data_IF_014400355553
#
_entry.id   IF_014400355553
#
_cell.length_a   1.000
_cell.length_b   1.000
_cell.length_c   1.000
_cell.angle_alpha   90.00
_cell.angle_beta   90.00
_cell.angle_gamma   90.00
#
_symmetry.space_group_name_H-M   'P 1'
#
loop_
_entity.id
_entity.type
_entity.pdbx_description
1 polymer ?
#
# COMPACT_ATOMS: atom_id res chain seq x y z
N UNK A 1 7.23 4.73 16.60
CA UNK A 1 6.85 4.09 15.40
C UNK A 1 7.59 2.97 15.30
N UNK A 2 7.08 1.74 15.21
CA UNK A 2 7.91 0.60 14.96
C UNK A 2 8.62 0.97 13.66
N UNK A 3 10.02 0.79 13.63
CA UNK A 3 10.59 1.24 12.59
C UNK A 3 10.27 0.01 11.45
N UNK A 4 10.43 -1.41 11.38
CA UNK A 4 9.11 -2.09 10.95
C UNK A 4 8.86 -2.62 10.64
N UNK A 5 7.42 -1.70 10.73
CA UNK A 5 6.06 -1.74 10.91
C UNK A 5 5.93 -1.00 9.25
N UNK A 6 6.33 -0.40 8.61
CA UNK A 6 6.23 0.18 7.39
C UNK A 6 6.62 -0.58 6.35
N UNK A 7 7.46 -1.35 6.85
CA UNK A 7 8.59 -2.42 5.76
C UNK A 7 7.57 -3.72 5.54
N UNK A 8 7.22 -4.05 6.35
CA UNK A 8 6.65 -5.22 6.74
C UNK A 8 5.20 -4.82 5.89
N UNK A 9 4.57 -4.07 6.08
CA UNK A 9 3.24 -3.63 5.02
C UNK A 9 3.70 -3.32 3.86
N UNK A 10 4.99 -2.87 3.25
CA UNK A 10 5.64 -2.60 2.13
C UNK A 10 5.65 -3.83 1.70
N UNK A 11 6.06 -4.66 2.05
CA UNK A 11 6.50 -6.08 1.36
C UNK A 11 4.85 -6.75 1.00
N UNK A 12 3.98 -7.10 2.39
CA UNK A 12 2.93 -7.23 2.26
C UNK A 12 2.17 -6.35 1.11
N UNK A 13 1.84 -5.49 0.68
CA UNK A 13 1.56 -4.83 -0.64
C UNK A 13 2.19 -5.37 -1.77
N UNK A 14 3.34 -5.56 -1.79
CA UNK A 14 4.12 -5.73 -3.26
C UNK A 14 3.98 -7.25 -3.88
N UNK A 15 3.89 -8.24 -2.18
CA UNK A 15 3.84 -9.76 -2.38
C UNK A 15 2.12 -9.84 -2.71
N UNK A 16 1.08 -9.12 -2.46
CA UNK A 16 -0.24 -9.01 -3.35
C UNK A 16 -0.61 -8.52 -4.30
N UNK A 17 -0.26 -7.52 -4.83
CA UNK A 17 0.16 -7.01 -6.17
C UNK A 17 0.85 -8.37 -6.86
N UNK A 18 2.19 -8.83 -6.32
CA UNK A 18 2.53 -9.76 -7.64
C UNK A 18 1.88 -10.41 -7.76
N UNK A 19 0.67 -11.42 -6.66
CA UNK A 19 0.28 -12.50 -6.68
C UNK A 19 -1.23 -12.39 -7.11
N UNK A 20 -1.78 -10.83 -7.14
CA UNK A 20 -2.98 -10.97 -7.73
C UNK A 20 -2.89 -10.01 -9.40
N UNK A 21 -1.22 -9.78 -9.76
CA UNK A 21 -0.79 -9.26 -10.90
C UNK A 21 -1.94 -9.93 -11.90
N UNK A 22 -2.14 -10.84 -12.27
CA UNK A 22 -2.59 -11.44 -13.39
C UNK A 22 -4.14 -11.83 -13.40
N UNK A 23 -4.92 -11.47 -12.22
CA UNK A 23 -6.08 -11.75 -11.42
C UNK A 23 -6.88 -10.63 -12.52
N UNK A 24 -6.25 -9.16 -12.31
CA UNK A 24 -7.13 -7.93 -13.18
C UNK A 24 -5.80 -6.79 -13.20
N UNK A 25 -6.62 -6.05 -14.61
CA UNK A 25 -5.68 -5.20 -15.26
C UNK A 25 -5.52 -4.11 -14.75
N UNK A 26 -6.53 -3.99 -13.22
CA UNK A 26 -6.12 -2.79 -12.50
C UNK A 26 -5.38 -2.77 -11.23
N UNK A 27 -4.96 -4.20 -11.19
CA UNK A 27 -3.92 -4.33 -10.30
C UNK A 27 -2.71 -5.01 -10.97
N UNK A 28 -2.33 -5.09 -12.29
CA UNK A 28 -1.83 -4.32 -12.89
C UNK A 28 -1.42 -3.53 -12.79
N UNK A 29 -2.38 -2.45 -13.50
CA UNK A 29 -1.65 -0.87 -13.74
C UNK A 29 -1.24 -0.14 -12.21
N UNK A 30 -1.60 -0.82 -10.91
CA UNK A 30 -1.62 -0.66 -9.65
C UNK A 30 -0.19 -0.93 -9.47
N UNK A 31 0.15 -2.14 -9.72
CA UNK A 31 1.58 -2.52 -9.70
C UNK A 31 2.96 -1.67 -10.00
N UNK A 32 1.97 -0.83 -11.98
CA UNK A 32 3.18 -0.19 -12.16
C UNK A 32 3.02 1.24 -12.18
N UNK A 33 2.08 1.54 -11.11
CA UNK A 33 1.89 3.00 -10.49
C UNK A 33 3.22 4.00 -9.61
N UNK A 34 3.41 4.59 -9.99
CA UNK A 34 5.40 5.43 -9.82
C UNK A 34 4.66 5.72 -8.17
N UNK A 35 4.11 6.42 -7.57
CA UNK A 35 3.58 7.00 -6.40
C UNK A 35 3.70 5.24 -5.21
N UNK A 36 3.21 4.90 -5.90
CA UNK A 36 2.99 3.18 -5.06
C UNK A 36 4.69 2.79 -4.84
N UNK A 37 5.46 2.30 -6.21
CA UNK A 37 6.60 1.79 -5.87
C UNK A 37 7.67 2.52 -5.40
N UNK A 38 7.32 3.79 -5.55
CA UNK A 38 8.17 4.86 -4.57
C UNK A 38 8.25 4.46 -3.10
N UNK A 39 6.59 4.75 -2.74
CA UNK A 39 6.58 4.62 -1.26
C UNK A 39 6.75 3.26 -0.74
N UNK A 40 6.51 2.37 -1.66
CA UNK A 40 7.49 0.78 -1.18
C UNK A 40 9.10 0.73 -0.96
N UNK A 41 9.38 1.37 -1.80
CA UNK A 41 11.36 1.68 -2.02
C UNK A 41 11.59 2.14 -1.11
N UNK A 42 10.70 3.14 -0.29
CA UNK A 42 11.53 4.12 0.54
C UNK A 42 10.77 3.32 1.97
N UNK A 43 10.06 2.83 2.50
CA UNK A 43 9.74 1.61 3.39
C UNK A 43 11.01 0.61 3.42
N UNK A 44 11.20 0.31 2.80
CA UNK A 44 11.79 -0.84 2.32
C UNK A 44 13.72 -0.01 2.55
N UNK A 45 14.05 0.97 2.55
CA UNK A 45 14.95 1.97 2.60
C UNK A 45 14.97 2.75 3.76
N UNK A 46 14.46 1.98 4.65
CA UNK A 46 14.51 2.70 5.97
C UNK A 46 13.61 3.87 6.63
N UNK A 47 13.01 4.46 8.07
CA UNK A 47 12.23 4.80 8.64
C UNK A 47 11.78 6.35 7.37
N UNK A 48 10.56 6.25 7.03
CA UNK A 48 10.09 7.59 6.28
C UNK A 48 9.48 8.69 7.65
N UNK A 49 10.72 9.66 7.65
CA UNK A 49 10.53 10.58 8.64
C UNK A 49 9.24 11.63 8.47
N UNK A 50 8.84 11.89 7.30
CA UNK A 50 8.04 12.69 6.76
C UNK A 50 6.56 11.72 6.33
N UNK A 51 5.27 12.25 6.88
CA UNK A 51 4.15 11.64 6.21
C UNK A 51 3.72 12.11 4.47
N UNK A 52 4.05 10.88 4.10
CA UNK A 52 3.90 10.27 2.45
C UNK A 52 2.44 9.99 2.04
N UNK A 53 1.60 10.50 1.58
CA UNK A 53 0.49 9.95 1.71
C UNK A 53 0.56 9.71 -0.08
N UNK A 54 -0.62 8.73 -0.62
CA UNK A 54 -0.31 8.46 -1.64
C UNK A 54 -1.30 9.12 -2.19
N UNK A 55 -1.11 10.15 -3.89
CA UNK A 55 -1.88 10.85 -4.85
C UNK A 55 -2.60 10.12 -4.97
N UNK A 56 -4.15 10.32 -5.12
CA UNK A 56 -5.19 9.48 -6.27
C UNK A 56 -5.57 7.69 -5.79
N UNK A 57 -4.58 7.84 -4.09
CA UNK A 57 -5.34 6.56 -3.80
C UNK A 57 -6.61 5.82 -3.58
N UNK A 58 -7.51 7.14 -3.39
CA UNK A 58 -9.43 6.86 -3.56
C UNK A 58 -9.52 6.50 -4.60
N UNK A 59 -9.21 6.65 -5.81
CA UNK A 59 -9.77 5.79 -6.90
C UNK A 59 -9.31 4.46 -7.47
N UNK A 60 -8.34 4.54 -7.07
CA UNK A 60 -8.09 2.80 -6.71
C UNK A 60 -8.81 2.40 -6.00
N UNK A 61 -9.21 2.67 -4.61
CA UNK A 61 -10.34 2.07 -4.17
C UNK A 61 -12.14 2.19 -4.25
N UNK A 62 -12.46 3.40 -5.11
CA UNK A 62 -13.37 3.52 -5.08
C UNK A 62 -14.15 4.15 -6.85
N UNK A 63 -13.07 4.03 -7.48
CA UNK A 63 -13.20 3.73 -9.02
C UNK A 63 -12.65 2.77 -9.84
N UNK A 64 -12.14 1.60 -9.05
CA UNK A 64 -11.39 -0.07 -9.92
C UNK A 64 -11.91 -1.04 -8.96
N UNK A 65 -11.73 -1.96 -9.72
CA UNK A 65 -12.14 -3.51 -9.10
C UNK A 65 -11.16 -3.54 -7.88
N UNK A 66 -9.92 -3.26 -7.16
CA UNK A 66 -8.76 -3.46 -6.43
C UNK A 66 -9.64 -4.03 -4.95
N UNK A 67 -10.85 -3.56 -4.70
CA UNK A 67 -11.72 -3.73 -3.57
C UNK A 67 -12.02 -5.17 -3.80
N UNK A 68 -12.59 -5.75 -4.51
CA UNK A 68 -12.80 -6.86 -4.94
C UNK A 68 -11.25 -7.89 -4.08
N UNK A 69 -10.59 -7.62 -3.96
CA UNK A 69 -8.99 -8.11 -3.44
C UNK A 69 -8.56 -7.71 -2.24
N UNK A 70 -9.68 -7.95 -1.46
CA UNK A 70 -9.86 -8.03 0.23
C UNK A 70 -8.46 -7.62 0.79
N UNK A 71 -7.37 -8.72 0.96
CA UNK A 71 -6.37 -8.78 1.68
C UNK A 71 -5.18 -7.67 1.06
N UNK A 72 -5.54 -7.75 -0.67
CA UNK A 72 -4.84 -6.41 -1.10
C UNK A 72 -5.04 -4.67 -1.22
N UNK A 73 -6.34 -4.71 -0.51
CA UNK A 73 -6.87 -3.45 -0.14
C UNK A 73 -6.87 -2.88 1.00
N UNK A 74 -6.79 -4.20 2.34
CA UNK A 74 -6.22 -3.90 3.67
C UNK A 74 -5.28 -3.40 3.46
N UNK A 75 -3.98 -4.22 2.49
CA UNK A 75 -2.99 -3.93 3.13
C UNK A 75 -2.40 -2.55 2.18
N UNK A 76 -2.89 -2.24 1.15
CA UNK A 76 -2.86 -0.58 0.66
C UNK A 76 -3.44 0.42 1.99
N UNK A 77 -4.44 -0.04 2.51
CA UNK A 77 -5.10 0.51 3.53
C UNK A 77 -4.23 1.28 4.39
N UNK A 78 -3.79 0.31 5.10
CA UNK A 78 -3.26 0.28 6.08
C UNK A 78 -1.18 0.63 5.79
N UNK A 79 -0.91 0.62 4.70
CA UNK A 79 0.08 0.82 4.24
C UNK A 79 0.34 2.67 4.09
N UNK A 80 -0.99 2.79 3.80
CA UNK A 80 -1.32 4.47 3.74
C UNK A 80 -1.83 4.86 4.81
N UNK A 81 -1.97 4.25 5.67
CA UNK A 81 -2.02 5.05 7.11
C UNK A 81 -0.86 4.82 7.40
N UNK A 82 0.45 4.39 7.89
CA UNK A 82 1.56 4.27 8.14
C UNK A 82 2.22 5.47 7.65
N UNK A 83 2.19 5.67 6.03
CA UNK A 83 2.69 6.42 5.44
C UNK A 83 2.63 7.65 6.13
N UNK A 84 1.26 8.13 6.07
CA UNK A 84 0.72 9.49 6.94
C UNK A 84 1.40 9.89 8.29
N UNK A 85 1.71 8.73 8.89
CA UNK A 85 2.45 8.77 10.63
C UNK A 85 1.59 8.16 11.26
N UNK A 86 0.43 7.74 10.74
CA UNK A 86 -0.91 7.41 11.40
C UNK A 86 -0.77 6.11 12.35
N UNK A 87 -0.81 5.74 13.28
CA UNK A 87 -0.83 4.58 13.68
C UNK A 87 -2.21 3.79 13.06
N UNK A 88 -2.02 2.32 12.84
CA UNK A 88 -3.07 1.43 12.38
C UNK A 88 -3.75 1.56 13.35
N UNK A 89 -5.20 1.60 13.21
CA UNK A 89 -6.55 0.74 13.90
C UNK A 89 -5.91 -0.40 14.07
N UNK A 90 -5.35 -0.32 15.41
CA UNK A 90 -4.98 -1.98 16.07
C UNK A 90 -7.10 -2.12 16.67
N UNK A 91 -7.32 -2.97 15.68
CA UNK A 91 -8.80 -3.78 16.36
C UNK A 91 -8.49 -3.91 17.47
N UNK A 92 -9.53 -3.51 18.18
CA UNK A 92 -9.86 -3.48 19.71
C UNK A 92 -10.91 -5.04 19.77
#
# INVERSE_FOLDING_TARGET
MDENLLEVWAEMVEHELQNNRNKSSDVQALSEWEPLRESIRLAKCGPIKEPRPLPNLGHWFFETGIQRFATLADALAGFNILLRGRPLPTEK
#
